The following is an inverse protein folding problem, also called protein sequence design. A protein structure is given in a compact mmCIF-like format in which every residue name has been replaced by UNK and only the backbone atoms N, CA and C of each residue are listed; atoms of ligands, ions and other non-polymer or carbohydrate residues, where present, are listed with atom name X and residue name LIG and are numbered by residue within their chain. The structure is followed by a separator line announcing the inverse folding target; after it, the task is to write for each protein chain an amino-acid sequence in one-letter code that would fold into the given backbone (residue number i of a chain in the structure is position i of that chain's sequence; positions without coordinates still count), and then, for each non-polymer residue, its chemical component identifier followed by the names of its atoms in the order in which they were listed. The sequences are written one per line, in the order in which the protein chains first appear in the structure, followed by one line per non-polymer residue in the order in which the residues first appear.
data_IF_108001573260
#
_entry.id   IF_108001573260
#
_cell.length_a   1.000
_cell.length_b   1.000
_cell.length_c   1.000
_cell.angle_alpha   90.00
_cell.angle_beta   90.00
_cell.angle_gamma   90.00
#
_symmetry.space_group_name_H-M   'P 1'
#
loop_
_entity.id
_entity.type
_entity.pdbx_description
1 polymer ?
#
# COMPACT_ATOMS: atom_id res chain seq x y z
N UNK A 1 1.67 11.15 -21.20
CA UNK A 1 1.47 11.82 -19.55
C UNK A 1 1.35 13.24 -19.34
N UNK A 2 0.58 13.71 -19.06
CA UNK A 2 -0.12 15.32 -19.54
C UNK A 2 0.65 15.65 -18.11
N UNK A 3 0.85 17.29 -18.62
CA UNK A 3 2.19 17.94 -17.77
C UNK A 3 1.33 19.61 -17.95
N UNK A 4 1.06 19.94 -16.46
CA UNK A 4 0.54 20.84 -15.99
C UNK A 4 0.83 21.72 -15.27
N UNK A 5 0.60 22.95 -15.31
CA UNK A 5 1.37 23.93 -14.25
C UNK A 5 0.84 24.44 -13.04
N UNK A 6 1.47 24.48 -11.94
CA UNK A 6 0.90 24.93 -10.76
C UNK A 6 -0.52 26.00 -10.56
N UNK A 7 -0.15 26.70 -11.46
CA UNK A 7 -1.10 27.88 -11.79
C UNK A 7 -2.06 27.73 -12.47
N UNK A 8 -2.16 27.02 -13.54
CA UNK A 8 -3.34 26.01 -14.29
C UNK A 8 -3.65 25.11 -13.25
N UNK A 9 -3.38 24.14 -12.54
CA UNK A 9 -3.84 23.63 -11.32
C UNK A 9 -4.59 24.37 -10.54
N UNK A 10 -4.68 25.52 -9.86
CA UNK A 10 -5.18 25.97 -9.32
C UNK A 10 -6.81 26.86 -10.02
N UNK A 11 -6.09 27.11 -11.15
CA UNK A 11 -7.98 27.95 -11.67
C UNK A 11 -8.54 26.76 -12.19
N UNK A 12 -7.90 25.62 -12.38
CA UNK A 12 -8.87 24.49 -13.13
C UNK A 12 -9.01 23.30 -11.88
N UNK A 13 -9.27 23.20 -11.10
CA UNK A 13 -8.74 21.91 -10.14
C UNK A 13 -9.41 20.69 -10.10
N UNK A 14 -11.14 21.64 -10.36
CA UNK A 14 -11.91 20.51 -10.38
C UNK A 14 -12.09 19.69 -11.89
N UNK A 15 -11.68 20.20 -13.17
CA UNK A 15 -11.12 19.51 -14.30
C UNK A 15 -10.84 18.49 -13.96
N UNK A 16 -8.82 18.66 -13.78
CA UNK A 16 -8.23 18.05 -13.38
C UNK A 16 -8.38 16.48 -12.74
N UNK A 17 -8.66 17.18 -11.51
CA UNK A 17 -9.81 15.85 -10.79
C UNK A 17 -10.44 14.87 -11.56
N UNK A 18 -11.58 15.16 -11.94
CA UNK A 18 -12.06 14.28 -13.01
C UNK A 18 -11.69 13.88 -13.82
N UNK A 19 -10.78 14.35 -14.71
CA UNK A 19 -9.72 13.54 -15.16
C UNK A 19 -8.62 13.01 -14.71
N UNK A 20 -8.19 12.67 -13.65
CA UNK A 20 -7.90 11.85 -12.70
C UNK A 20 -8.38 10.62 -12.57
N UNK A 21 -10.06 11.37 -12.25
CA UNK A 21 -11.00 10.12 -11.63
C UNK A 21 -11.43 8.91 -12.64
N UNK A 22 -11.00 9.64 -14.04
CA UNK A 22 -11.69 8.45 -15.26
C UNK A 22 -9.97 8.06 -15.84
N UNK A 23 -8.51 8.12 -14.92
CA UNK A 23 -8.11 7.04 -15.23
C UNK A 23 -6.85 7.74 -15.63
N UNK A 24 -6.89 9.10 -16.00
CA UNK A 24 -5.81 10.00 -16.23
C UNK A 24 -4.30 10.24 -15.39
N UNK A 25 -3.25 10.11 -15.62
CA UNK A 25 -2.11 10.56 -14.71
C UNK A 25 -1.65 11.95 -15.69
N UNK A 26 -1.69 12.71 -14.61
CA UNK A 26 -1.21 13.97 -14.60
C UNK A 26 -0.07 14.66 -14.23
N UNK A 27 0.97 14.67 -14.38
CA UNK A 27 1.93 15.25 -14.28
C UNK A 27 2.23 17.22 -13.83
N UNK A 28 1.77 17.53 -12.54
CA UNK A 28 2.00 19.28 -12.07
C UNK A 28 3.84 19.49 -11.69
N UNK A 29 3.45 20.47 -12.38
CA UNK A 29 4.60 21.32 -12.64
C UNK A 29 4.78 22.80 -12.22
N UNK A 30 6.01 23.52 -11.36
CA UNK A 30 6.49 24.22 -10.83
C UNK A 30 7.47 25.06 -11.56
N UNK A 31 7.25 26.09 -12.12
CA UNK A 31 8.71 26.37 -12.73
C UNK A 31 9.24 25.44 -14.27
N UNK A 32 8.62 24.55 -14.45
CA UNK A 32 9.26 23.09 -15.39
C UNK A 32 9.97 21.87 -14.64
N UNK A 33 9.75 22.42 -13.46
CA UNK A 33 10.22 21.12 -12.51
C UNK A 33 8.83 20.47 -12.03
N UNK A 34 8.72 18.52 -12.03
CA UNK A 34 7.80 18.33 -11.32
C UNK A 34 7.49 18.19 -9.93
N UNK A 35 6.51 18.59 -9.84
CA UNK A 35 6.28 18.90 -8.07
C UNK A 35 5.32 18.04 -7.24
N UNK A 36 4.33 17.41 -8.20
CA UNK A 36 3.18 16.66 -7.94
C UNK A 36 2.89 15.65 -8.81
N UNK A 37 2.22 14.47 -8.94
CA UNK A 37 1.27 14.14 -9.67
C UNK A 37 -0.16 13.73 -9.03
N UNK A 38 -1.29 13.98 -9.78
CA UNK A 38 -2.43 13.71 -9.78
C UNK A 38 -2.52 12.82 -10.61
N UNK A 39 -3.10 11.77 -9.57
CA UNK A 39 -3.10 9.70 -10.30
C UNK A 39 -4.81 9.35 -10.20
N UNK A 40 -5.08 8.81 -10.24
CA UNK A 40 -6.67 8.01 -10.51
C UNK A 40 -6.45 7.70 -8.86
N UNK A 41 -7.88 8.14 -8.25
CA UNK A 41 -8.17 7.57 -6.84
C UNK A 41 -7.78 5.60 -7.11
N UNK A 42 -7.29 5.41 -5.79
CA UNK A 42 -6.88 3.78 -5.78
C UNK A 42 -8.28 3.86 -5.06
N UNK A 43 -9.35 3.48 -5.79
CA UNK A 43 -10.48 2.84 -5.38
C UNK A 43 -10.48 1.29 -5.25
N UNK A 44 -9.41 0.88 -4.19
CA UNK A 44 -9.00 0.01 -3.66
C UNK A 44 -8.46 -0.94 -4.82
N UNK A 45 -7.43 -0.71 -5.66
CA UNK A 45 -6.71 -1.58 -6.55
C UNK A 45 -6.79 -2.64 -5.55
N UNK A 46 -8.21 -3.35 -5.69
CA UNK A 46 -7.69 -4.57 -4.76
C UNK A 46 -6.12 -5.24 -4.18
N UNK A 47 -6.60 -4.48 -2.68
CA UNK A 47 -5.22 -4.78 -2.05
C UNK A 47 -4.62 -5.88 -1.58
N UNK A 48 -3.01 -6.22 -1.77
CA UNK A 48 -3.10 -7.46 -1.52
C UNK A 48 -3.34 -8.31 -0.59
N UNK A 49 -3.62 -7.29 0.34
CA UNK A 49 -5.03 -8.39 1.49
C UNK A 49 -6.34 -8.55 0.64
N UNK A 50 -6.95 -7.41 0.09
CA UNK A 50 -8.12 -7.82 -0.52
C UNK A 50 -8.15 -9.22 -1.76
N UNK A 51 -6.83 -9.30 -2.50
CA UNK A 51 -6.60 -10.23 -2.92
C UNK A 51 -6.66 -11.31 -2.42
N UNK A 52 -5.76 -11.85 -1.68
CA UNK A 52 -5.82 -13.00 -0.57
C UNK A 52 -6.62 -12.99 0.35
N UNK A 53 -7.80 -12.20 0.53
CA UNK A 53 -9.25 -12.80 0.71
C UNK A 53 -10.06 -13.43 -0.48
N UNK A 54 -9.80 -12.84 -1.54
CA UNK A 54 -10.69 -13.47 -2.57
C UNK A 54 -10.01 -14.87 -3.17
N UNK A 55 -8.81 -14.99 -2.94
CA UNK A 55 -8.45 -16.28 -3.13
C UNK A 55 -8.68 -17.39 -2.14
N UNK A 56 -9.09 -16.89 -1.19
CA UNK A 56 -9.36 -17.60 0.16
C UNK A 56 -8.60 -18.34 0.83
N UNK A 57 -7.00 -17.19 0.72
CA UNK A 57 -5.59 -17.43 1.18
C UNK A 57 -5.59 -16.93 2.75
N UNK A 58 -6.35 -15.61 2.37
CA UNK A 58 -6.41 -15.14 3.74
C UNK A 58 -7.87 -14.71 4.19
N UNK A 59 -8.20 -15.33 5.85
CA UNK A 59 -9.21 -14.77 6.20
C UNK A 59 -9.40 -13.27 6.90
N UNK A 60 -10.52 -12.63 6.94
CA UNK A 60 -10.63 -11.31 7.77
C UNK A 60 -10.97 -11.65 9.04
N UNK A 61 -10.52 -10.96 10.15
CA UNK A 61 -10.51 -11.26 11.15
C UNK A 61 -11.44 -10.05 12.02
N UNK A 62 -12.31 -10.90 12.58
CA UNK A 62 -13.49 -10.32 13.17
C UNK A 62 -13.48 -8.76 14.04
N UNK A 63 -12.17 -8.23 13.84
CA UNK A 63 -11.64 -7.57 14.67
C UNK A 63 -12.33 -7.72 15.89
N UNK A 64 -11.98 -6.68 17.29
CA UNK A 64 -11.76 -6.56 18.50
C UNK A 64 -10.76 -6.99 19.45
N UNK A 65 -10.99 -6.45 20.98
CA UNK A 65 -9.65 -6.25 21.53
C UNK A 65 -8.71 -8.38 21.68
N UNK A 66 -7.67 -8.33 21.54
CA UNK A 66 -6.75 -8.93 21.63
C UNK A 66 -6.56 -9.69 22.74
N UNK A 67 -7.01 -11.17 22.92
CA UNK A 67 -6.39 -11.86 24.06
C UNK A 67 -5.56 -11.23 24.88
N UNK A 68 -5.12 -11.94 25.88
CA UNK A 68 -3.82 -11.09 26.79
C UNK A 68 -2.95 -12.55 26.39
N UNK A 69 -1.75 -12.22 26.22
CA UNK A 69 -0.55 -12.93 25.89
C UNK A 69 -0.24 -14.06 26.57
N UNK A 70 0.07 -14.87 25.97
CA UNK A 70 0.15 -16.29 26.71
C UNK A 70 1.72 -15.87 27.08
N UNK A 71 2.14 -16.74 28.56
CA UNK A 71 2.82 -16.46 28.89
C UNK A 71 4.20 -17.22 28.59
N UNK A 72 5.22 -16.79 28.91
CA UNK A 72 6.74 -17.51 27.92
C UNK A 72 6.85 -18.72 27.99
N UNK A 73 7.03 -19.31 27.03
CA UNK A 73 7.52 -20.40 27.46
C UNK A 73 8.95 -21.09 27.69
N UNK A 74 8.59 -21.99 28.51
CA UNK A 74 10.38 -22.34 28.86
C UNK A 74 10.87 -23.04 27.97
N UNK A 75 12.40 -22.81 27.54
CA UNK A 75 13.17 -23.62 26.71
C UNK A 75 13.43 -22.59 25.78
N UNK A 76 14.06 -23.08 24.35
CA UNK A 76 15.00 -22.13 23.99
C UNK A 76 13.94 -21.50 22.77
N UNK A 77 13.58 -20.28 22.52
CA UNK A 77 12.77 -19.58 21.61
C UNK A 77 12.98 -20.32 20.62
N UNK A 78 11.25 -20.50 19.68
CA UNK A 78 11.45 -21.34 18.63
C UNK A 78 11.89 -20.53 17.37
N UNK A 79 11.68 -18.97 17.63
CA UNK A 79 12.57 -18.01 16.53
C UNK A 79 14.37 -18.20 16.83
N UNK A 80 14.63 -18.89 17.53
CA UNK A 80 16.27 -19.25 17.91
C UNK A 80 16.32 -20.71 16.87
N UNK A 81 15.39 -21.20 17.67
CA UNK A 81 15.69 -22.97 16.70
C UNK A 81 15.50 -22.63 14.77
N UNK A 82 14.20 -21.75 14.46
CA UNK A 82 14.07 -21.50 12.96
C UNK A 82 15.22 -20.91 12.61
N UNK A 83 16.23 -20.09 13.57
CA UNK A 83 16.78 -19.37 12.78
C UNK A 83 18.23 -20.38 12.43
N UNK A 84 18.59 -21.08 13.76
CA UNK A 84 19.07 -22.20 13.00
C UNK A 84 19.35 -23.21 12.21
N UNK A 85 18.16 -23.89 12.19
CA UNK A 85 17.31 -24.61 10.94
C UNK A 85 17.48 -23.36 9.40
N UNK A 86 17.73 -22.70 9.43
CA UNK A 86 18.18 -21.59 8.12
C UNK A 86 19.02 -21.71 7.85
N UNK A 87 20.24 -21.46 9.13
CA UNK A 87 21.87 -21.42 8.74
C UNK A 87 22.48 -22.46 8.43
N UNK A 88 21.35 -23.64 8.95
CA UNK A 88 22.20 -25.50 8.55
C UNK A 88 21.10 -25.45 6.89
N UNK A 89 20.47 -25.20 7.02
CA UNK A 89 19.65 -24.68 4.77
C UNK A 89 21.01 -24.75 4.02
N UNK A 90 22.30 -25.45 3.73
CA UNK A 90 23.27 -24.72 2.79
C UNK A 90 22.76 -24.99 1.47
N UNK A 91 22.26 -23.51 1.11
CA UNK A 91 22.03 -23.65 -0.92
C UNK A 91 22.68 -24.53 -2.05
#
# INVERSE_FOLDING_TARGET
MDRIGLRELRHHASEYVRRAEAGERIAVTDHGRVVAEIVPPQNGTSSLRDQLVANGELLRGRGGRLPEPLPATSGTPISEVLRQMRDEERW
#
